data_IF_946693955693
#
_entry.id   IF_946693955693
#
_cell.length_a   1.000
_cell.length_b   1.000
_cell.length_c   1.000
_cell.angle_alpha   90.00
_cell.angle_beta   90.00
_cell.angle_gamma   90.00
#
_symmetry.space_group_name_H-M   'P 1'
#
loop_
_entity.id
_entity.type
_entity.pdbx_description
1 polymer ?
#
# COMPACT_ATOMS: atom_id res chain seq x y z
N UNK A 1 -13.73 -11.02 -8.03
CA UNK A 1 -12.89 -9.57 -8.26
C UNK A 1 -12.39 -9.12 -8.77
N UNK A 2 -12.32 -7.74 -9.13
CA UNK A 2 -11.50 -6.87 -10.36
C UNK A 2 -10.51 -6.14 -9.92
N UNK A 3 -9.70 -5.46 -10.83
CA UNK A 3 -8.37 -5.09 -10.25
C UNK A 3 -9.10 -3.73 -9.50
N UNK A 4 -10.18 -2.98 -9.40
CA UNK A 4 -10.27 -2.27 -8.85
C UNK A 4 -10.57 -2.72 -7.21
N UNK A 5 -11.44 -3.74 -6.72
CA UNK A 5 -11.69 -4.14 -5.73
C UNK A 5 -10.15 -4.67 -4.92
N UNK A 6 -9.81 -5.36 -5.97
CA UNK A 6 -8.07 -5.95 -5.67
C UNK A 6 -7.43 -5.09 -5.32
N UNK A 7 -7.05 -3.64 -6.03
CA UNK A 7 -6.39 -2.61 -5.18
C UNK A 7 -6.61 -1.74 -4.09
N UNK A 8 -8.21 -1.89 -4.13
CA UNK A 8 -8.94 -1.27 -2.83
C UNK A 8 -8.27 -2.30 -1.83
N UNK A 9 -8.16 -3.46 -1.80
CA UNK A 9 -7.86 -4.20 -0.84
C UNK A 9 -6.57 -4.04 -0.08
N UNK A 10 -5.66 -3.94 -1.08
CA UNK A 10 -4.30 -3.77 -1.17
C UNK A 10 -4.26 -1.86 -0.34
N UNK A 11 -4.97 -1.20 -0.79
CA UNK A 11 -5.09 0.16 0.49
C UNK A 11 -5.23 -0.19 1.32
N UNK A 12 -6.46 -0.76 1.73
CA UNK A 12 -7.05 -1.48 3.28
C UNK A 12 -6.14 -1.79 4.05
N UNK A 13 -5.09 -2.86 3.30
CA UNK A 13 -3.90 -3.15 3.79
C UNK A 13 -2.96 -2.62 4.39
N UNK A 14 -2.56 -1.54 3.51
CA UNK A 14 -1.73 -0.82 3.80
C UNK A 14 -1.88 0.34 5.09
N UNK A 15 -3.12 0.50 4.96
CA UNK A 15 -3.53 1.61 5.50
C UNK A 15 -3.63 0.98 7.45
N UNK A 16 -4.07 -0.40 7.15
CA UNK A 16 -4.32 -1.24 8.37
C UNK A 16 -2.52 -1.82 9.42
N UNK A 17 -1.67 -1.79 8.13
CA UNK A 17 -0.15 -2.00 8.40
C UNK A 17 0.06 -0.76 9.14
N UNK A 18 0.13 0.43 8.99
CA UNK A 18 0.29 1.39 9.22
C UNK A 18 0.12 1.55 10.82
N UNK A 19 -1.58 1.50 10.98
CA UNK A 19 -2.48 0.93 12.19
C UNK A 19 -1.42 0.22 13.06
N UNK A 20 -1.08 -0.88 12.30
CA UNK A 20 -0.73 -2.07 13.10
C UNK A 20 0.69 -1.48 13.46
N UNK A 21 1.58 -1.15 13.00
CA UNK A 21 2.93 -0.39 13.34
C UNK A 21 2.76 1.15 14.12
N UNK A 22 1.73 1.64 14.34
CA UNK A 22 1.46 2.47 15.41
C UNK A 22 1.08 2.21 16.97
N UNK A 23 0.04 1.48 16.46
CA UNK A 23 -0.70 1.12 17.63
C UNK A 23 -0.96 -0.47 18.30
N UNK A 24 -0.40 -1.35 17.47
CA UNK A 24 -0.27 -2.74 17.82
C UNK A 24 0.41 -3.31 18.57
N UNK A 25 0.71 -4.39 18.83
CA UNK A 25 1.57 -5.14 20.08
C UNK A 25 2.31 -5.75 19.56
N UNK A 26 2.93 -5.83 18.24
CA UNK A 26 3.87 -6.59 17.41
C UNK A 26 4.71 -6.28 17.73
N UNK A 27 6.19 -7.31 17.46
CA UNK A 27 7.36 -6.65 17.77
C UNK A 27 7.92 -5.58 16.72
N UNK A 28 7.41 -4.89 15.83
CA UNK A 28 7.60 -3.95 14.89
C UNK A 28 7.56 -2.70 15.70
N UNK A 29 5.38 -2.71 16.58
CA UNK A 29 5.43 -1.51 16.79
C UNK A 29 5.67 -1.42 18.13
N UNK A 30 6.34 -2.24 18.89
CA UNK A 30 7.04 -2.56 20.40
C UNK A 30 8.60 -1.89 19.97
N UNK A 31 9.30 -1.85 19.12
CA UNK A 31 10.52 -1.44 18.82
C UNK A 31 10.44 -0.09 18.20
N UNK A 32 9.28 0.80 17.71
CA UNK A 32 9.27 2.33 17.34
C UNK A 32 9.01 2.89 18.84
N UNK A 33 8.54 2.17 19.47
CA UNK A 33 7.87 2.48 21.32
C UNK A 33 8.85 2.83 21.81
N UNK A 34 9.75 1.88 22.03
CA UNK A 34 11.28 2.16 22.32
C UNK A 34 12.45 2.92 22.16
N UNK A 35 11.83 3.70 20.98
CA UNK A 35 13.02 4.71 20.12
C UNK A 35 12.57 5.63 21.54
N UNK A 36 11.55 6.09 22.14
CA UNK A 36 11.26 7.00 23.03
C UNK A 36 10.95 8.56 22.38
N UNK A 37 10.48 8.55 21.26
CA UNK A 37 10.32 9.78 20.38
C UNK A 37 9.41 10.81 20.85
N UNK A 38 9.43 12.17 21.04
CA UNK A 38 8.42 13.07 21.90
C UNK A 38 7.27 13.21 20.43
N UNK A 39 5.51 13.92 20.87
CA UNK A 39 4.78 13.61 20.41
C UNK A 39 5.17 14.50 18.88
N UNK A 40 5.70 15.42 18.46
CA UNK A 40 5.65 16.07 17.61
C UNK A 40 6.61 15.08 16.71
N UNK A 41 8.03 14.70 16.70
CA UNK A 41 8.48 13.28 16.33
C UNK A 41 8.09 12.31 15.68
N UNK A 42 7.12 12.06 16.78
CA UNK A 42 5.85 10.92 16.46
C UNK A 42 5.26 11.37 15.40
N UNK A 43 4.56 12.59 15.08
CA UNK A 43 3.22 12.99 14.43
C UNK A 43 4.95 13.04 12.75
N UNK A 44 5.55 13.31 12.89
CA UNK A 44 6.74 13.56 11.57
C UNK A 44 6.87 11.85 11.11
N UNK A 45 7.33 11.08 12.19
CA UNK A 45 7.84 9.43 11.63
C UNK A 45 5.98 9.08 10.94
N UNK A 46 5.09 9.21 11.80
CA UNK A 46 4.14 8.81 11.21
C UNK A 46 3.87 9.05 9.60
N UNK A 47 3.90 10.37 9.26
CA UNK A 47 3.82 11.12 8.36
C UNK A 47 4.46 10.36 6.96
N UNK A 48 5.88 10.22 7.80
CA UNK A 48 6.77 10.02 6.65
C UNK A 48 6.62 8.59 7.05
N UNK A 49 6.21 7.35 7.20
CA UNK A 49 6.02 5.96 7.23
C UNK A 49 4.19 5.69 6.54
N UNK A 50 3.62 6.52 6.54
CA UNK A 50 2.48 6.96 5.50
C UNK A 50 2.55 6.87 4.17
N UNK A 51 4.02 7.88 3.75
CA UNK A 51 4.43 8.36 2.52
C UNK A 51 4.85 6.50 2.18
N UNK A 52 6.11 6.72 3.09
CA UNK A 52 6.66 5.36 2.76
C UNK A 52 5.78 4.56 2.26
N UNK A 53 4.88 4.15 2.91
CA UNK A 53 4.12 2.94 2.81
C UNK A 53 2.98 3.17 1.49
N UNK A 54 2.86 4.31 1.41
CA UNK A 54 2.32 4.23 0.05
C UNK A 54 2.91 4.08 -1.41
N UNK A 55 4.07 4.38 -1.11
CA UNK A 55 5.35 3.94 -2.38
C UNK A 55 5.81 2.53 -2.49
N UNK A 56 5.60 1.91 -1.42
CA UNK A 56 5.56 0.17 -1.40
C UNK A 56 4.73 -0.54 -1.94
N UNK A 57 3.36 0.14 -1.17
CA UNK A 57 2.18 -1.01 -1.77
C UNK A 57 2.03 -0.74 -2.87
N UNK A 58 1.69 0.40 -3.39
CA UNK A 58 1.29 0.99 -5.06
C UNK A 58 2.88 0.07 -5.67
N UNK A 59 3.93 0.44 -5.43
CA UNK A 59 4.71 0.27 -6.51
C UNK A 59 4.44 -1.62 -6.24
N UNK A 60 4.33 -2.13 -5.17
CA UNK A 60 3.89 -3.52 -5.16
C UNK A 60 3.03 -4.21 -6.59
N UNK A 61 1.79 -3.14 -6.47
CA UNK A 61 1.08 -3.19 -6.93
C UNK A 61 1.38 -3.46 -8.69
N UNK A 62 2.05 -2.40 -9.19
CA UNK A 62 2.88 -2.26 -10.37
C UNK A 62 3.89 -2.88 -10.70
N UNK A 63 4.44 -3.91 -9.53
CA UNK A 63 5.26 -4.95 -9.87
C UNK A 63 4.28 -6.18 -10.65
N UNK A 64 3.18 -6.37 -9.77
CA UNK A 64 2.48 -7.63 -10.47
C UNK A 64 1.42 -7.17 -11.69
N UNK A 65 1.44 -6.11 -12.12
CA UNK A 65 0.61 -5.85 -13.70
C UNK A 65 2.26 -5.65 -14.37
N UNK A 66 2.93 -5.34 -13.98
CA UNK A 66 4.31 -5.26 -15.10
C UNK A 66 4.85 -4.17 -15.34
N UNK A 67 4.43 -2.96 -14.47
CA UNK A 67 4.19 -1.89 -15.17
C UNK A 67 6.20 -1.26 -13.67
N UNK A 68 6.34 -2.26 -13.48
CA UNK A 68 7.65 -1.78 -12.17
C UNK A 68 8.06 -2.86 -12.13
N UNK A 69 9.53 -2.88 -12.02
CA UNK A 69 10.88 -4.30 -11.80
C UNK A 69 10.07 -4.87 -10.43
N UNK A 70 10.43 -6.26 -10.20
CA UNK A 70 10.55 -6.51 -8.90
C UNK A 70 11.61 -7.10 -9.05
N UNK A 71 12.84 -7.20 -7.84
CA UNK A 71 13.73 -6.91 -7.72
C UNK A 71 15.09 -6.61 -8.82
N UNK A 72 14.33 -5.56 -9.44
CA UNK A 72 15.39 -5.42 -10.85
C UNK A 72 14.89 -5.95 -12.26
N UNK A 73 14.48 -7.00 -12.30
CA UNK A 73 13.84 -7.69 -13.37
C UNK A 73 11.76 -7.03 -13.58
N UNK A 74 11.71 -6.69 -14.66
CA UNK A 74 10.47 -6.18 -15.61
C UNK A 74 9.95 -6.89 -16.22
N UNK A 75 8.80 -7.67 -15.61
CA UNK A 75 7.88 -8.83 -16.27
C UNK A 75 6.39 -8.73 -15.91
N UNK A 76 5.36 -9.10 -17.33
CA UNK A 76 4.05 -8.58 -17.34
C UNK A 76 3.44 -10.10 -16.11
N UNK A 77 2.74 -9.86 -15.25
CA UNK A 77 2.37 -11.18 -14.48
C UNK A 77 0.83 -11.00 -14.59
N UNK A 78 0.32 -12.66 -14.85
CA UNK A 78 -1.49 -12.68 -14.69
C UNK A 78 -1.69 -13.25 -13.10
N UNK A 79 -2.46 -12.17 -12.82
CA UNK A 79 -3.28 -12.47 -11.25
C UNK A 79 -4.58 -13.75 -11.35
N UNK A 80 -4.42 -14.35 -10.79
CA UNK A 80 -5.51 -15.18 -11.03
C UNK A 80 -6.44 -15.39 -9.45
N UNK A 81 -7.39 -15.17 -9.34
CA UNK A 81 -8.36 -16.07 -8.15
C UNK A 81 -8.19 -17.69 -7.64
N UNK A 82 -9.07 -17.89 -6.57
CA UNK A 82 -8.89 -18.90 -6.36
C UNK A 82 -9.86 -19.95 -7.51
N UNK A 83 -10.83 -19.64 -7.98
CA UNK A 83 -11.85 -19.64 -9.09
C UNK A 83 -11.34 -20.13 -10.40
N UNK A 84 -9.82 -19.40 -10.47
CA UNK A 84 -9.33 -19.31 -11.95
C UNK A 84 -9.20 -18.19 -12.60
N UNK A 85 -10.14 -16.60 -12.30
CA UNK A 85 -10.46 -16.48 -12.94
C UNK A 85 -9.26 -14.70 -13.08
N UNK A 86 -8.98 -14.37 -14.23
CA UNK A 86 -8.19 -13.51 -14.33
C UNK A 86 -8.66 -11.76 -13.43
N UNK A 87 -8.08 -11.44 -12.64
CA UNK A 87 -8.46 -10.17 -12.06
C UNK A 87 -8.21 -9.12 -12.79
N UNK A 88 -7.13 -9.02 -13.70
CA UNK A 88 -6.87 -7.49 -14.03
C UNK A 88 -6.52 -8.23 -15.71
N UNK A 89 -6.85 -7.38 -16.62
CA UNK A 89 -5.70 -7.26 -17.73
C UNK A 89 -4.28 -6.34 -17.64
N UNK A 90 -3.48 -6.35 -18.75
CA UNK A 90 -2.49 -5.76 -18.83
C UNK A 90 -3.00 -4.24 -18.84
N UNK A 91 -2.24 -3.27 -17.52
CA UNK A 91 -2.37 -1.83 -17.65
C UNK A 91 -3.59 -1.77 -16.17
N UNK A 92 -4.44 -2.53 -16.32
CA UNK A 92 -5.65 -2.42 -15.75
C UNK A 92 -5.59 -2.30 -13.72
N UNK A 93 -4.64 -3.09 -13.75
CA UNK A 93 -3.98 -2.93 -12.01
C UNK A 93 -3.17 -1.85 -11.82
N UNK A 94 -2.58 -1.37 -12.68
CA UNK A 94 -1.54 -0.04 -12.30
C UNK A 94 -3.08 1.11 -12.35
N UNK A 95 -3.89 0.81 -13.49
CA UNK A 95 -4.83 2.35 -13.30
C UNK A 95 -5.91 2.57 -12.00
N UNK A 96 -5.88 1.08 -11.70
CA UNK A 96 -6.80 0.89 -10.33
C UNK A 96 -6.18 1.19 -9.31
N UNK A 97 -4.76 1.46 -9.34
CA UNK A 97 -3.74 1.88 -8.49
C UNK A 97 -3.47 2.59 -7.92
N UNK A 98 -3.18 3.47 -9.01
CA UNK A 98 -3.13 4.99 -9.22
C UNK A 98 -4.25 5.61 -8.84
N UNK A 99 -5.65 5.29 -9.01
CA UNK A 99 -7.02 5.82 -8.12
C UNK A 99 -6.48 5.77 -6.68
N UNK A 100 -6.39 4.39 -6.25
CA UNK A 100 -6.41 3.75 -4.88
C UNK A 100 -5.51 5.23 -4.03
N UNK A 101 -4.34 4.84 -4.77
CA UNK A 101 -3.32 5.42 -3.71
C UNK A 101 -3.18 6.65 -4.00
N UNK A 102 -3.63 7.55 -5.23
CA UNK A 102 -3.12 9.04 -5.59
C UNK A 102 -4.53 9.49 -6.13
N UNK A 103 -5.30 8.95 -6.06
CA UNK A 103 -6.37 9.82 -7.07
C UNK A 103 -7.56 10.92 -5.66
N UNK A 104 -7.92 11.63 -6.18
CA UNK A 104 -8.26 12.78 -5.25
C UNK A 104 -9.59 12.68 -4.48
N UNK A 105 -9.72 11.14 -3.93
CA UNK A 105 -10.21 10.37 -2.61
C UNK A 105 -9.25 10.16 -1.34
N UNK A 106 -8.08 10.29 -2.02
CA UNK A 106 -6.70 9.74 -1.28
C UNK A 106 -6.08 10.99 -0.30
N UNK A 107 -6.82 12.13 -0.34
CA UNK A 107 -5.92 13.58 -0.28
C UNK A 107 -7.29 14.18 0.81
N UNK A 108 -8.17 13.19 0.83
CA UNK A 108 -9.16 14.34 2.06
C UNK A 108 -9.17 14.01 3.34
N UNK A 109 -8.81 12.63 3.44
CA UNK A 109 -8.25 12.05 4.65
C UNK A 109 -7.18 12.79 5.71
N UNK A 110 -6.50 13.55 5.46
CA UNK A 110 -5.99 14.25 6.18
C UNK A 110 -6.25 16.09 6.26
N UNK A 111 -7.47 16.30 6.48
CA UNK A 111 -7.80 17.76 6.57
C UNK A 111 -8.92 17.90 7.59
N UNK A 112 -8.92 17.17 8.50
CA UNK A 112 -9.42 17.79 9.73
C UNK A 112 -9.16 17.64 11.00
#
# INVERSE_FOLDING_TARGET
MDAKEFAARWKSEKDSTLRLLREGQGLAAQRIREIGLSTDQQAKLWAAMDVALTDVFYTLLLGLDGSAGIGGIQEAYTIRDEQGNTLAGNGELEAAAYEQFHGLGSRVRHAD
#
